data_IF_133513393951
#
_entry.id   IF_133513393951
#
_cell.length_a   1.000
_cell.length_b   1.000
_cell.length_c   1.000
_cell.angle_alpha   90.00
_cell.angle_beta   90.00
_cell.angle_gamma   90.00
#
_symmetry.space_group_name_H-M   'P 1'
#
loop_
_entity.id
_entity.type
_entity.pdbx_description
1 polymer ?
#
# COMPACT_ATOMS: atom_id res chain seq x y z
N UNK A 1 1.82 -22.32 7.41
CA UNK A 1 0.49 -21.42 7.26
C UNK A 1 -0.54 -22.20 6.38
N UNK A 2 -1.49 -22.70 6.07
CA UNK A 2 -2.73 -22.97 5.38
C UNK A 2 -2.90 -21.68 4.15
N UNK A 3 -3.47 -22.34 3.37
CA UNK A 3 -3.90 -21.03 2.13
C UNK A 3 -5.05 -20.58 2.86
N UNK A 4 -6.21 -20.96 3.90
CA UNK A 4 -7.42 -20.84 4.92
C UNK A 4 -6.24 -19.47 5.52
N UNK A 5 -5.61 -19.59 6.31
CA UNK A 5 -4.90 -18.96 7.08
C UNK A 5 -3.93 -17.86 6.71
N UNK A 6 -3.64 -17.65 5.48
CA UNK A 6 -3.13 -16.18 4.81
C UNK A 6 -4.31 -15.29 4.33
N UNK A 7 -5.49 -16.48 3.56
CA UNK A 7 -6.65 -15.75 3.01
C UNK A 7 -7.27 -15.09 4.10
N UNK A 8 -7.69 -15.41 5.20
CA UNK A 8 -7.96 -14.99 6.86
C UNK A 8 -6.87 -13.82 7.12
N UNK A 9 -5.57 -13.67 6.99
CA UNK A 9 -4.79 -12.55 7.29
C UNK A 9 -5.18 -11.46 6.43
N UNK A 10 -5.26 -11.82 4.68
CA UNK A 10 -5.25 -10.88 4.04
C UNK A 10 -6.58 -9.95 4.23
N UNK A 11 -7.70 -10.70 4.60
CA UNK A 11 -9.20 -10.12 4.62
C UNK A 11 -9.11 -9.16 5.64
N UNK A 12 -8.58 -9.70 7.31
CA UNK A 12 -8.24 -8.79 8.42
C UNK A 12 -7.27 -7.78 7.38
N UNK A 13 -6.44 -7.74 6.85
CA UNK A 13 -5.38 -6.75 6.62
C UNK A 13 -6.26 -5.51 5.44
N UNK A 14 -6.77 -5.99 4.86
CA UNK A 14 -8.04 -5.44 3.69
C UNK A 14 -9.24 -4.71 5.04
N UNK A 15 -9.63 -5.21 5.68
CA UNK A 15 -10.13 -4.37 7.13
C UNK A 15 -9.65 -3.20 7.48
N UNK A 16 -8.24 -3.44 7.88
CA UNK A 16 -7.32 -2.48 8.27
C UNK A 16 -7.26 -1.67 7.96
N UNK A 17 -7.28 -1.22 6.44
CA UNK A 17 -7.03 -0.41 5.02
C UNK A 17 -8.15 0.35 5.44
N UNK A 18 -9.64 -0.35 5.46
CA UNK A 18 -10.79 0.15 5.37
C UNK A 18 -11.13 0.82 6.32
N UNK A 19 -10.74 0.20 7.53
CA UNK A 19 -10.42 1.37 8.70
C UNK A 19 -9.53 2.05 8.81
N UNK A 20 -8.67 1.98 7.83
CA UNK A 20 -7.85 3.17 8.15
C UNK A 20 -7.04 3.54 9.24
N UNK A 21 -6.63 2.15 9.76
CA UNK A 21 -5.83 1.67 11.39
C UNK A 21 -4.54 1.21 10.81
N UNK A 22 -3.71 2.11 10.81
CA UNK A 22 -2.15 2.51 10.43
C UNK A 22 -1.60 1.54 11.53
N UNK A 23 -2.11 1.25 12.85
CA UNK A 23 -1.03 0.81 13.49
C UNK A 23 -1.38 -0.38 13.72
N UNK A 24 -2.50 -1.08 13.47
CA UNK A 24 -2.97 -2.45 13.05
C UNK A 24 -2.65 -3.15 11.85
N UNK A 25 -2.49 -2.16 10.70
CA UNK A 25 -1.61 -2.86 9.53
C UNK A 25 -0.29 -3.28 10.00
N UNK A 26 0.37 -1.88 10.50
CA UNK A 26 1.86 -2.43 11.16
C UNK A 26 1.90 -3.66 11.98
N UNK A 27 0.93 -4.26 12.83
CA UNK A 27 0.84 -5.28 13.84
C UNK A 27 1.35 -6.55 12.91
N UNK A 28 0.20 -6.45 11.53
CA UNK A 28 -0.06 -7.24 10.99
C UNK A 28 1.12 -7.81 9.88
N UNK A 29 2.46 -7.15 10.21
CA UNK A 29 3.40 -7.23 9.46
C UNK A 29 4.93 -7.91 10.79
N UNK A 30 5.66 -8.73 10.12
CA UNK A 30 6.46 -9.48 10.74
C UNK A 30 7.42 -8.02 11.88
N UNK A 31 8.44 -8.38 12.96
CA UNK A 31 9.02 -7.65 13.13
C UNK A 31 10.19 -6.57 12.62
N UNK A 32 10.89 -7.82 11.54
CA UNK A 32 12.05 -7.64 10.87
C UNK A 32 11.20 -7.51 9.23
N UNK A 33 9.88 -7.59 9.24
CA UNK A 33 9.29 -8.05 7.53
C UNK A 33 9.66 -6.22 6.72
N UNK A 34 9.30 -6.89 5.97
CA UNK A 34 10.23 -5.27 4.56
C UNK A 34 8.87 -4.80 3.76
N UNK A 35 8.59 -4.08 3.31
CA UNK A 35 8.11 -3.20 2.44
C UNK A 35 8.47 -2.75 1.09
N UNK A 36 7.96 -3.48 0.16
CA UNK A 36 8.81 -2.44 -1.42
C UNK A 36 7.69 -1.74 -1.94
N UNK A 37 8.23 -0.59 -2.61
CA UNK A 37 7.41 -0.06 -3.23
C UNK A 37 8.26 1.37 -4.19
N UNK A 38 7.40 1.62 -5.35
CA UNK A 38 7.99 2.40 -6.39
C UNK A 38 8.21 4.04 -5.51
N UNK A 39 7.49 3.80 -4.79
CA UNK A 39 7.42 5.30 -3.83
C UNK A 39 8.39 5.85 -2.68
N UNK A 40 8.64 4.62 -1.80
CA UNK A 40 9.40 4.27 -0.75
C UNK A 40 10.33 3.40 -1.20
N UNK A 41 10.70 2.68 -2.03
CA UNK A 41 11.98 1.87 -2.15
C UNK A 41 11.36 0.77 -1.05
N UNK A 42 12.82 0.37 -0.70
CA UNK A 42 12.98 -0.69 0.54
C UNK A 42 12.52 0.06 2.11
N UNK A 43 11.07 -0.63 2.42
CA UNK A 43 11.58 0.04 3.91
C UNK A 43 11.39 -1.64 4.68
N UNK A 44 12.38 -0.97 5.88
CA UNK A 44 12.45 -2.67 6.72
C UNK A 44 12.04 -2.63 8.00
N UNK A 45 11.07 -2.85 8.86
CA UNK A 45 11.18 -2.88 10.12
C UNK A 45 9.82 -2.66 10.26
N UNK A 46 8.71 -3.77 10.96
CA UNK A 46 7.57 -2.85 11.17
C UNK A 46 7.01 -1.41 11.98
N UNK A 47 7.78 -0.47 12.59
CA UNK A 47 7.61 0.89 13.15
C UNK A 47 7.89 1.36 11.82
N UNK A 48 8.50 1.77 10.94
CA UNK A 48 8.69 2.30 9.62
C UNK A 48 7.85 2.08 8.88
N UNK A 49 7.53 0.64 8.77
CA UNK A 49 6.09 0.11 7.94
C UNK A 49 4.96 0.85 8.17
N UNK A 50 4.56 0.57 9.59
CA UNK A 50 3.55 2.10 10.24
C UNK A 50 3.81 3.29 9.72
N UNK A 51 4.75 3.35 9.33
CA UNK A 51 4.88 5.04 9.27
C UNK A 51 4.66 5.38 7.62
N UNK A 52 5.09 4.45 6.98
CA UNK A 52 4.58 4.33 5.51
C UNK A 52 2.96 4.61 5.48
N UNK A 53 2.17 3.46 6.02
CA UNK A 53 1.09 4.08 6.23
C UNK A 53 0.28 4.89 6.46
N UNK A 54 0.77 5.69 7.78
CA UNK A 54 0.10 6.54 8.39
C UNK A 54 0.74 7.81 7.37
N UNK A 55 1.61 8.09 6.59
CA UNK A 55 1.94 8.90 5.54
C UNK A 55 0.43 9.34 4.23
N UNK A 56 0.29 7.78 4.09
CA UNK A 56 -0.57 7.71 3.30
C UNK A 56 -2.19 8.14 3.59
N UNK A 57 -2.54 7.95 4.51
CA UNK A 57 -3.56 7.64 5.40
C UNK A 57 -3.49 9.33 5.71
N UNK A 58 -2.63 10.16 6.24
CA UNK A 58 -2.35 11.32 6.16
C UNK A 58 -2.66 12.31 4.92
N UNK A 59 -2.19 12.01 3.70
CA UNK A 59 -1.82 12.26 2.69
C UNK A 59 -3.55 12.39 1.81
N UNK A 60 -4.34 11.38 2.21
CA UNK A 60 -5.63 10.92 1.87
C UNK A 60 -6.20 10.28 2.67
N UNK A 61 -6.99 11.29 3.48
CA UNK A 61 -7.88 10.46 4.46
C UNK A 61 -9.33 9.67 3.92
N UNK A 62 -9.42 9.90 2.82
CA UNK A 62 -10.34 9.10 1.97
C UNK A 62 -10.51 8.06 1.49
N UNK A 63 -8.85 7.20 1.77
CA UNK A 63 -8.39 6.89 0.77
C UNK A 63 -9.02 5.08 0.96
N UNK A 64 -9.64 4.73 -0.29
CA UNK A 64 -10.07 3.23 -0.50
C UNK A 64 -9.17 2.57 -1.53
N UNK A 65 -8.83 1.36 -0.87
CA UNK A 65 -8.14 0.43 -1.75
C UNK A 65 -9.12 -0.92 -1.85
N UNK A 66 -9.56 -1.12 -2.86
CA UNK A 66 -10.36 -2.17 -3.86
C UNK A 66 -9.20 -3.10 -3.74
N UNK A 67 -9.38 -4.53 -3.64
CA UNK A 67 -8.81 -5.48 -3.53
C UNK A 67 -9.13 -6.55 -4.72
N UNK A 68 -8.97 -6.97 -6.06
CA UNK A 68 -8.99 -8.14 -6.31
C UNK A 68 -9.19 -9.39 -5.62
N UNK A 69 -9.64 -10.58 -6.39
CA UNK A 69 -9.10 -11.79 -6.32
C UNK A 69 -7.36 -12.43 -5.90
N UNK A 70 -7.35 -13.04 -4.50
CA UNK A 70 -5.63 -13.29 -4.20
C UNK A 70 -5.72 -14.70 -4.76
N UNK A 71 -4.51 -14.70 -5.42
CA UNK A 71 -3.87 -15.51 -6.22
C UNK A 71 -2.91 -16.66 -5.17
N UNK A 72 -3.62 -17.34 -4.69
CA UNK A 72 -2.33 -17.79 -3.22
C UNK A 72 -1.64 -19.18 -4.14
N UNK A 73 -0.15 -19.25 -3.65
CA UNK A 73 0.59 -20.42 -3.79
C UNK A 73 1.21 -20.74 -2.95
N UNK A 74 1.39 -21.49 -1.75
CA UNK A 74 2.42 -21.83 -1.14
C UNK A 74 1.93 -20.62 0.62
N UNK A 75 4.01 -20.21 0.52
CA UNK A 75 3.30 -19.01 1.56
C UNK A 75 3.35 -17.81 0.61
N UNK A 76 3.39 -17.48 -0.19
CA UNK A 76 2.36 -16.45 -1.35
C UNK A 76 1.48 -15.93 -1.39
N UNK A 77 0.89 -14.85 -1.50
CA UNK A 77 -0.39 -14.34 -2.23
C UNK A 77 0.20 -13.23 -3.05
N UNK A 78 -0.56 -13.00 -4.55
CA UNK A 78 -0.42 -11.82 -5.08
C UNK A 78 -2.29 -11.67 -5.78
N UNK A 79 -2.35 -10.04 -6.11
CA UNK A 79 -3.31 -9.64 -5.88
C UNK A 79 -3.08 -8.47 -6.52
N UNK A 80 -4.51 -8.18 -7.30
CA UNK A 80 -4.46 -6.61 -7.74
C UNK A 80 -5.43 -5.88 -6.60
N UNK A 81 -5.05 -4.35 -7.29
CA UNK A 81 -5.38 -3.49 -6.20
C UNK A 81 -5.85 -2.24 -7.26
N UNK A 82 -6.74 -1.28 -6.55
CA UNK A 82 -7.48 -0.07 -7.26
C UNK A 82 -7.42 0.63 -5.66
N UNK A 83 -6.47 1.86 -6.24
CA UNK A 83 -6.26 3.16 -5.37
C UNK A 83 -7.48 4.34 -5.55
N UNK A 84 -8.04 4.82 -4.87
CA UNK A 84 -8.80 5.96 -4.73
C UNK A 84 -8.67 7.35 -3.69
N UNK A 85 -7.86 8.19 -4.18
CA UNK A 85 -7.90 8.91 -2.58
C UNK A 85 -7.83 10.62 -3.16
N UNK A 86 -8.02 11.43 -2.47
CA UNK A 86 -8.39 12.83 -2.50
C UNK A 86 -7.45 13.65 -1.54
N UNK A 87 -6.51 14.49 -2.30
CA UNK A 87 -5.35 14.69 -1.68
C UNK A 87 -5.61 15.80 -0.72
N UNK A 88 -4.97 15.97 0.82
CA UNK A 88 -5.36 17.26 1.60
C UNK A 88 -4.16 17.66 2.15
N UNK A 89 -3.04 17.64 1.41
CA UNK A 89 -2.13 18.35 1.33
C UNK A 89 -0.84 17.87 0.81
N UNK A 90 0.16 18.01 1.17
CA UNK A 90 2.02 17.37 -0.04
C UNK A 90 1.70 15.54 0.36
N UNK A 91 1.92 15.93 -1.18
CA UNK A 91 2.06 14.05 -1.72
C UNK A 91 3.65 13.60 -2.04
N UNK A 92 4.83 13.72 -1.70
CA UNK A 92 5.84 13.61 -2.33
C UNK A 92 6.45 14.91 -3.35
N UNK A 93 5.62 16.23 -2.30
CA UNK A 93 5.88 17.53 -3.16
C UNK A 93 4.56 18.11 -2.91
N UNK A 94 4.29 19.74 -3.37
CA UNK A 94 3.15 20.46 -3.39
C UNK A 94 1.88 19.59 -4.57
N UNK A 95 1.06 19.14 -3.50
CA UNK A 95 -0.40 18.44 -4.66
C UNK A 95 -1.56 19.44 -4.15
N UNK A 96 -2.22 20.22 -4.60
CA UNK A 96 -3.18 21.17 -4.29
C UNK A 96 -4.41 20.23 -3.73
N UNK A 97 -5.36 20.70 -2.59
CA UNK A 97 -6.17 20.08 -1.86
C UNK A 97 -7.38 19.89 -2.64
N UNK A 98 -7.65 18.84 -2.44
CA UNK A 98 -8.83 18.56 -3.29
C UNK A 98 -8.64 17.59 -4.68
N UNK A 99 -7.42 17.51 -4.97
CA UNK A 99 -7.46 16.96 -6.34
C UNK A 99 -6.96 15.09 -6.29
N UNK A 100 -8.13 14.43 -7.05
CA UNK A 100 -8.38 13.33 -6.92
C UNK A 100 -7.20 12.29 -7.51
N UNK A 101 -6.92 11.18 -7.16
CA UNK A 101 -5.87 10.96 -7.57
C UNK A 101 -6.52 8.90 -7.58
N UNK A 102 -6.33 8.65 -8.93
CA UNK A 102 -7.16 7.26 -8.58
C UNK A 102 -5.66 6.37 -9.63
N UNK A 103 -5.44 4.87 -9.30
CA UNK A 103 -4.26 4.08 -9.75
C UNK A 103 -4.39 2.60 -9.53
N UNK A 104 -4.21 1.54 -10.54
CA UNK A 104 -4.35 0.28 -10.68
C UNK A 104 -2.90 0.03 -9.97
N UNK A 105 -2.88 -0.93 -9.34
CA UNK A 105 -1.58 -1.60 -8.75
C UNK A 105 -1.44 -3.15 -8.44
N UNK A 106 -0.59 -3.54 -8.32
CA UNK A 106 -0.37 -5.16 -7.49
C UNK A 106 0.62 -5.01 -6.28
N UNK A 107 0.52 -6.34 -5.35
CA UNK A 107 1.44 -6.85 -4.87
C UNK A 107 1.44 -7.99 -4.51
N UNK A 108 2.69 -8.61 -4.42
CA UNK A 108 3.39 -10.17 -3.74
C UNK A 108 3.24 -9.99 -2.87
N UNK A 109 2.47 -10.57 -1.57
CA UNK A 109 3.15 -11.07 0.08
C UNK A 109 3.61 -12.26 -0.05
N UNK A 110 4.71 -12.77 0.76
CA UNK A 110 5.45 -13.75 1.72
C UNK A 110 4.73 -13.60 3.06
N UNK A 111 4.22 -14.68 3.63
CA UNK A 111 3.74 -14.80 4.94
C UNK A 111 4.72 -15.62 5.68
N UNK A 112 4.95 -15.27 6.93
CA UNK A 112 5.45 -16.47 8.20
C UNK A 112 5.19 -16.60 9.40
N UNK A 113 4.64 -17.73 10.00
CA UNK A 113 3.93 -17.24 11.24
C UNK A 113 3.48 -16.66 12.08
N UNK A 114 2.04 -16.38 10.70
CA UNK A 114 1.11 -16.17 10.92
C UNK A 114 1.11 -14.22 10.30
N UNK A 115 2.31 -13.74 9.67
CA UNK A 115 2.82 -12.14 9.88
C UNK A 115 2.74 -12.15 8.35
N UNK A 116 2.53 -10.67 7.95
CA UNK A 116 3.54 -10.76 6.89
C UNK A 116 4.68 -10.52 6.68
N UNK A 117 5.88 -11.69 6.26
CA UNK A 117 6.94 -11.30 6.15
C UNK A 117 7.99 -10.17 5.09
N UNK A 118 6.83 -10.05 4.26
CA UNK A 118 7.43 -9.48 2.92
C UNK A 118 5.96 -8.67 2.27
N UNK A 119 5.93 -7.81 1.63
CA UNK A 119 5.15 -7.41 0.66
C UNK A 119 6.36 -6.10 -0.30
N UNK A 120 5.51 -6.63 -1.30
CA UNK A 120 6.05 -5.29 -2.57
C UNK A 120 4.98 -5.45 -3.71
N UNK A 121 4.49 -4.29 -3.43
CA UNK A 121 4.00 -3.03 -4.61
C UNK A 121 4.61 -3.03 -5.54
N UNK A 122 3.96 -2.72 -6.73
CA UNK A 122 4.33 -2.41 -8.01
C UNK A 122 2.53 -1.62 -8.65
N UNK A 123 3.48 -0.08 -8.89
CA UNK A 123 2.13 0.75 -9.69
C UNK A 123 2.99 1.97 -10.51
N UNK A 124 2.10 2.71 -10.96
CA UNK A 124 2.69 4.02 -12.06
C UNK A 124 2.72 4.80 -10.93
N UNK A 125 4.14 4.69 -10.60
CA UNK A 125 4.70 6.66 -9.68
C UNK A 125 4.34 7.49 -9.97
N UNK A 126 5.54 7.14 -11.23
CA UNK A 126 5.68 8.42 -12.36
C UNK A 126 4.29 8.99 -13.06
N UNK A 127 3.48 8.13 -13.21
CA UNK A 127 2.20 8.74 -13.90
C UNK A 127 1.25 9.65 -12.76
N UNK A 128 1.56 8.83 -11.82
CA UNK A 128 0.60 9.41 -10.62
C UNK A 128 1.04 10.88 -10.13
N UNK A 129 2.38 11.05 -9.98
CA UNK A 129 2.82 12.34 -9.72
C UNK A 129 2.75 13.18 -10.59
N UNK A 130 3.01 12.72 -11.83
CA UNK A 130 2.07 14.19 -12.86
C UNK A 130 1.16 14.43 -13.04
N UNK A 131 0.20 13.25 -13.41
CA UNK A 131 -1.55 13.65 -13.22
C UNK A 131 -1.58 14.17 -11.53
N UNK A 132 -1.36 14.27 -10.29
CA UNK A 132 -1.10 15.16 -9.52
C UNK A 132 -0.68 16.95 -9.60
N UNK A 133 0.56 16.85 -10.56
CA UNK A 133 1.44 17.99 -11.07
C UNK A 133 2.65 18.00 -9.83
N UNK A 134 2.93 17.11 -9.34
CA UNK A 134 4.28 17.05 -8.57
C UNK A 134 5.10 17.15 -9.55
N UNK A 135 5.22 15.81 -10.41
CA UNK A 135 6.27 15.68 -11.58
C UNK A 135 5.59 15.99 -12.91
N UNK A 136 6.67 16.82 -13.62
CA UNK A 136 6.19 17.62 -14.99
C UNK A 136 6.86 17.02 -16.01
N UNK A 137 6.32 16.76 -17.02
CA UNK A 137 7.14 16.36 -18.69
C UNK A 137 8.29 17.57 -18.72
N UNK A 138 9.00 17.06 -19.20
CA UNK A 138 9.77 18.10 -19.85
C UNK A 138 9.42 18.80 -21.33
N UNK A 139 9.35 19.79 -21.57
CA UNK A 139 9.10 19.96 -23.42
C UNK A 139 10.32 18.94 -24.24
N UNK A 140 9.79 18.72 -25.22
CA UNK A 140 11.34 17.96 -25.75
C UNK A 140 11.12 19.31 -27.02
#
# INVERSE_FOLDING_TARGET
>A
MTREDILSLLSSHQDAFLARDAARLALQHAPAGTFQSPAHGIVEGREAIGDVYRYWFTAFPDLRLTWGRPIVDADRAALFWSFSGTAQGPFFGAVGAGTLIEMPGAAEYVFADGLIRSVRHVFDFSGVLMRAGVLKVKPG
#
